data_IF_877006256311
#
_entry.id   IF_877006256311
#
_cell.length_a   1.000
_cell.length_b   1.000
_cell.length_c   1.000
_cell.angle_alpha   90.00
_cell.angle_beta   90.00
_cell.angle_gamma   90.00
#
_symmetry.space_group_name_H-M   'P 1'
#
loop_
_entity.id
_entity.type
_entity.pdbx_description
1 polymer ?
#
# COMPACT_ATOMS: atom_id res chain seq x y z
N UNK A 1 -11.58 -6.18 32.88
CA UNK A 1 -12.28 -6.42 31.78
C UNK A 1 -12.60 -4.75 31.05
N UNK A 2 -12.15 -4.71 30.20
CA UNK A 2 -11.44 -3.31 29.40
C UNK A 2 -12.78 -2.34 29.78
N UNK A 3 -12.93 -1.08 30.23
CA UNK A 3 -13.77 -0.19 30.05
C UNK A 3 -14.18 -0.19 28.63
N UNK A 4 -15.24 0.30 28.35
CA UNK A 4 -15.56 1.04 26.73
C UNK A 4 -14.81 1.68 26.82
N UNK A 5 -14.38 1.94 25.61
CA UNK A 5 -13.48 3.76 25.39
C UNK A 5 -14.76 4.93 25.27
N UNK A 6 -15.88 4.65 25.25
CA UNK A 6 -17.00 5.61 26.08
C UNK A 6 -17.09 5.99 26.96
N UNK A 7 -16.99 5.12 27.73
CA UNK A 7 -16.98 5.07 29.35
C UNK A 7 -15.34 5.25 29.44
N UNK A 8 -14.70 5.70 29.14
CA UNK A 8 -13.20 6.13 29.61
C UNK A 8 -13.21 7.48 29.11
N UNK A 9 -13.90 7.95 27.71
CA UNK A 9 -13.70 9.11 27.13
C UNK A 9 -14.85 10.29 28.20
N UNK A 10 -16.08 9.41 28.70
CA UNK A 10 -17.57 10.14 29.56
C UNK A 10 -16.62 10.70 31.00
N UNK A 11 -15.58 9.54 31.31
CA UNK A 11 -14.57 10.29 32.93
C UNK A 11 -13.61 11.18 32.31
N UNK A 12 -13.02 11.68 31.16
CA UNK A 12 -12.02 12.31 30.82
C UNK A 12 -12.89 14.12 30.15
N UNK A 13 -14.03 13.64 29.88
CA UNK A 13 -14.91 14.78 29.28
C UNK A 13 -14.56 14.78 28.05
N UNK A 14 -14.20 14.25 27.60
CA UNK A 14 -13.56 13.71 26.01
C UNK A 14 -14.66 14.04 24.93
N UNK A 15 -15.36 14.37 24.10
CA UNK A 15 -16.09 14.34 23.25
C UNK A 15 -15.66 13.86 22.03
N UNK A 16 -15.91 12.43 21.83
CA UNK A 16 -15.70 11.92 20.46
C UNK A 16 -16.19 12.40 18.92
N UNK A 17 -15.19 13.05 18.00
CA UNK A 17 -16.05 13.40 16.86
C UNK A 17 -16.24 12.46 15.27
N UNK A 18 -17.66 11.75 15.60
CA UNK A 18 -17.89 10.96 14.47
C UNK A 18 -17.54 12.03 12.94
N UNK A 19 -16.75 11.22 12.37
CA UNK A 19 -16.38 11.17 11.09
C UNK A 19 -17.52 10.56 9.68
N UNK A 20 -18.00 10.21 8.70
CA UNK A 20 -18.80 9.45 7.74
C UNK A 20 -17.29 8.22 7.81
N UNK A 21 -17.50 7.15 7.32
CA UNK A 21 -16.90 6.07 6.85
C UNK A 21 -16.14 5.93 5.50
N UNK A 22 -15.06 5.94 5.59
CA UNK A 22 -14.28 5.90 4.52
C UNK A 22 -13.75 7.51 3.92
N UNK A 23 -13.70 8.47 4.66
CA UNK A 23 -13.30 9.80 5.31
C UNK A 23 -11.99 10.51 5.08
N UNK A 24 -11.36 9.35 5.79
CA UNK A 24 -9.90 9.98 6.45
C UNK A 24 -9.15 10.90 5.60
N UNK A 25 -8.86 10.65 4.06
CA UNK A 25 -8.44 11.88 3.23
C UNK A 25 -9.10 12.83 3.11
N UNK A 26 -10.53 13.06 3.76
CA UNK A 26 -11.11 14.30 3.72
C UNK A 26 -10.90 14.97 4.69
N UNK A 27 -11.22 14.72 5.70
CA UNK A 27 -11.43 14.95 7.55
C UNK A 27 -11.08 14.80 7.98
N UNK A 28 -9.73 13.83 8.25
CA UNK A 28 -8.85 13.34 9.25
C UNK A 28 -7.33 14.65 8.90
N UNK A 29 -7.63 15.19 10.05
CA UNK A 29 -6.19 16.81 9.96
C UNK A 29 -5.01 16.08 9.90
N UNK A 30 -4.78 14.91 10.66
CA UNK A 30 -3.65 14.10 10.79
C UNK A 30 -3.21 13.61 9.80
N UNK A 31 -3.99 12.68 9.10
CA UNK A 31 -3.69 12.18 7.58
C UNK A 31 -3.55 13.18 6.47
N UNK A 32 -4.18 14.21 6.49
CA UNK A 32 -4.18 15.37 5.42
C UNK A 32 -3.50 16.28 5.30
N UNK A 33 -2.89 16.63 6.30
CA UNK A 33 -1.99 17.47 6.26
C UNK A 33 -0.74 17.66 7.56
N UNK A 34 -1.14 17.20 8.49
CA UNK A 34 -0.17 17.48 10.18
C UNK A 34 0.86 15.84 9.52
N UNK A 35 1.04 14.59 8.87
CA UNK A 35 1.42 13.70 8.39
C UNK A 35 1.80 14.01 7.28
N UNK A 36 1.34 14.57 6.35
CA UNK A 36 1.79 14.98 5.12
C UNK A 36 3.32 15.38 5.36
N UNK A 37 3.29 17.02 6.26
CA UNK A 37 4.55 17.58 5.96
C UNK A 37 5.83 16.35 6.80
N UNK A 38 5.00 16.31 7.79
CA UNK A 38 6.44 14.80 8.54
C UNK A 38 7.11 14.28 7.86
N UNK A 39 5.99 13.34 6.88
CA UNK A 39 6.46 12.30 5.70
C UNK A 39 7.04 12.81 5.00
N UNK A 40 7.14 14.25 4.16
CA UNK A 40 8.15 14.96 3.62
C UNK A 40 9.39 14.45 4.00
N UNK A 41 9.55 15.66 5.23
CA UNK A 41 10.65 16.08 5.54
C UNK A 41 11.50 14.41 6.37
N UNK A 42 10.58 13.62 6.65
CA UNK A 42 11.42 12.28 7.01
C UNK A 42 11.96 11.57 5.70
N UNK A 43 10.93 11.39 4.83
CA UNK A 43 11.68 11.01 3.27
C UNK A 43 12.84 11.89 2.91
N UNK A 44 13.33 13.15 2.81
CA UNK A 44 14.43 13.78 2.32
C UNK A 44 15.88 13.58 3.25
N UNK A 45 15.38 13.65 4.91
CA UNK A 45 16.30 13.24 5.97
C UNK A 45 16.42 11.81 5.30
N UNK A 46 15.55 10.36 5.29
CA UNK A 46 16.59 9.41 4.84
C UNK A 46 16.97 9.13 3.68
N UNK A 47 16.87 9.83 2.19
CA UNK A 47 17.42 10.11 1.10
C UNK A 47 18.85 10.35 1.46
N UNK A 48 18.90 11.88 2.63
CA UNK A 48 20.32 12.54 2.48
C UNK A 48 21.43 11.08 3.87
N UNK A 49 20.77 10.58 4.72
CA UNK A 49 21.48 10.04 5.94
C UNK A 49 21.94 8.66 4.80
N UNK A 50 21.65 8.11 3.68
CA UNK A 50 21.67 6.76 2.92
C UNK A 50 22.62 7.45 2.35
N UNK A 51 22.82 8.46 1.29
CA UNK A 51 23.79 8.86 0.24
C UNK A 51 25.16 9.15 1.29
N UNK A 52 24.69 9.99 2.33
CA UNK A 52 26.09 10.34 3.30
C UNK A 52 26.97 8.97 3.68
N UNK A 53 26.17 8.07 4.40
CA UNK A 53 26.51 6.46 4.69
C UNK A 53 27.08 5.53 4.15
N UNK A 54 26.48 5.82 2.69
CA UNK A 54 26.74 4.86 1.53
C UNK A 54 25.99 3.42 1.81
N UNK A 55 24.60 3.32 2.49
CA UNK A 55 24.02 2.59 2.70
C UNK A 55 22.70 2.42 2.28
N UNK A 56 22.50 0.61 1.98
CA UNK A 56 21.19 0.64 1.17
C UNK A 56 20.44 0.26 2.22
N UNK A 57 20.75 0.15 3.53
CA UNK A 57 19.55 -0.64 4.65
C UNK A 57 19.97 0.27 5.55
N UNK A 58 18.90 0.66 6.53
CA UNK A 58 18.22 1.66 7.73
C UNK A 58 18.46 0.49 8.67
N UNK A 59 19.17 0.72 9.98
CA UNK A 59 18.47 -0.02 10.96
C UNK A 59 17.50 0.59 11.36
N UNK A 60 16.56 -0.40 12.81
CA UNK A 60 15.91 0.26 13.27
C UNK A 60 15.93 1.35 14.29
N UNK A 61 17.16 1.73 14.69
CA UNK A 61 17.55 2.64 15.56
C UNK A 61 17.58 3.89 14.86
N UNK A 62 18.26 3.75 13.85
CA UNK A 62 18.50 4.87 12.72
C UNK A 62 17.00 5.14 12.38
N UNK A 63 16.40 4.51 11.77
CA UNK A 63 15.14 4.92 11.40
C UNK A 63 14.38 5.47 12.64
N UNK A 64 14.30 5.16 14.32
CA UNK A 64 13.53 5.75 14.97
C UNK A 64 14.20 7.14 15.26
N UNK A 65 15.69 7.56 15.41
CA UNK A 65 16.30 8.60 15.48
C UNK A 65 15.80 9.76 14.30
N UNK A 66 15.67 8.76 13.00
CA UNK A 66 15.28 10.20 11.68
C UNK A 66 13.51 10.60 11.53
N UNK A 67 12.75 9.17 12.40
CA UNK A 67 11.92 9.78 12.24
C UNK A 67 11.34 10.94 13.78
N UNK A 68 12.08 11.02 14.34
CA UNK A 68 11.83 11.83 15.84
C UNK A 68 12.73 12.92 15.15
N UNK A 69 13.15 13.00 14.56
CA UNK A 69 13.92 14.79 14.13
C UNK A 69 13.00 15.14 13.32
N UNK A 70 12.57 14.21 12.26
CA UNK A 70 11.28 15.11 11.70
C UNK A 70 10.02 15.07 11.96
N UNK A 71 9.60 14.36 12.92
CA UNK A 71 8.88 14.64 13.86
C UNK A 71 8.80 16.34 14.64
N UNK A 72 10.32 16.51 15.41
CA UNK A 72 10.72 17.74 15.49
C UNK A 72 10.58 19.03 14.82
N UNK A 73 11.26 19.09 13.46
CA UNK A 73 11.11 19.78 12.81
C UNK A 73 9.98 20.21 11.86
N UNK A 74 8.78 19.32 11.48
CA UNK A 74 7.84 19.27 11.34
C UNK A 74 6.57 19.81 11.92
N UNK A 75 6.73 19.54 12.90
CA UNK A 75 5.44 19.43 14.24
C UNK A 75 5.67 20.63 15.11
N UNK A 76 7.51 20.44 15.90
CA UNK A 76 7.59 20.91 17.05
C UNK A 76 8.10 22.17 16.96
N UNK A 77 8.68 22.21 15.92
CA UNK A 77 9.70 23.68 14.86
C UNK A 77 8.54 24.45 14.38
N UNK A 78 7.42 23.88 14.01
CA UNK A 78 6.47 24.41 12.76
C UNK A 78 4.84 24.29 13.83
N UNK A 79 4.20 24.68 14.84
CA UNK A 79 2.90 23.94 15.11
C UNK A 79 2.17 24.64 14.17
N UNK A 80 2.43 25.86 12.98
CA UNK A 80 1.48 26.09 12.03
C UNK A 80 0.79 25.19 11.15
N UNK A 81 1.92 23.83 10.96
CA UNK A 81 0.86 23.16 10.22
C UNK A 81 0.30 21.94 10.86
N UNK A 82 0.11 22.24 12.34
CA UNK A 82 -1.33 21.79 12.98
C UNK A 82 -2.22 22.52 12.75
N UNK A 83 -2.21 23.47 13.26
CA UNK A 83 -3.27 24.37 12.99
C UNK A 83 -4.09 25.05 11.21
N UNK A 84 -2.83 24.96 10.62
CA UNK A 84 -3.52 24.95 9.65
C UNK A 84 -3.65 23.98 8.60
N UNK A 85 -3.11 22.13 9.21
CA UNK A 85 -4.22 20.52 8.42
C UNK A 85 -5.57 21.20 8.94
N UNK A 86 -5.65 21.25 10.63
CA UNK A 86 -6.74 21.54 11.31
C UNK A 86 -8.14 22.46 10.31
N UNK A 87 -7.84 23.67 9.92
CA UNK A 87 -8.38 24.55 9.29
C UNK A 87 -8.80 23.85 8.05
N UNK A 88 -7.98 23.77 7.23
CA UNK A 88 -7.57 22.85 5.76
C UNK A 88 -8.76 21.34 6.00
N UNK A 89 -8.67 20.70 6.93
CA UNK A 89 -10.12 19.95 7.32
C UNK A 89 -11.17 20.34 7.67
N UNK A 90 -11.48 21.78 7.51
CA UNK A 90 -12.59 22.92 8.07
C UNK A 90 -13.19 21.96 9.39
N UNK A 91 -12.40 21.42 10.09
CA UNK A 91 -12.97 21.13 11.90
C UNK A 91 -12.38 21.79 12.82
N UNK A 92 -11.26 22.52 12.41
CA UNK A 92 -10.94 23.64 13.43
C UNK A 92 -10.24 24.82 12.62
N UNK A 93 -11.19 26.37 12.70
CA UNK A 93 -12.47 26.17 12.97
C UNK A 93 -13.69 25.62 12.15
N UNK A 94 -14.72 24.93 12.46
CA UNK A 94 -15.65 24.18 11.93
C UNK A 94 -16.07 25.41 10.93
N UNK A 95 -15.76 24.92 9.22
CA UNK A 95 -15.83 25.78 8.14
C UNK A 95 -16.49 24.40 7.22
N UNK A 96 -18.24 24.67 6.87
CA UNK A 96 -18.66 23.82 5.79
C UNK A 96 -18.57 24.12 4.32
N UNK A 97 -17.36 25.35 4.36
CA UNK A 97 -16.83 26.03 2.65
C UNK A 97 -16.01 25.07 2.87
N UNK A 98 -14.85 24.86 3.41
CA UNK A 98 -13.87 24.12 3.77
C UNK A 98 -13.91 22.71 3.44
N UNK A 99 -15.02 22.08 4.09
CA UNK A 99 -14.99 20.83 4.02
C UNK A 99 -15.76 20.22 2.71
N UNK A 100 -16.92 21.12 2.05
CA UNK A 100 -17.24 21.33 1.01
C UNK A 100 -16.16 21.52 -0.56
N UNK A 101 -15.47 22.62 -0.03
CA UNK A 101 -14.38 22.46 -0.82
C UNK A 101 -13.48 20.90 -1.08
N UNK A 102 -13.02 20.26 -0.26
CA UNK A 102 -12.58 19.54 0.03
C UNK A 102 -12.75 17.77 -0.95
N UNK A 103 -14.43 17.97 -0.40
CA UNK A 103 -15.12 16.93 -1.11
C UNK A 103 -15.20 17.46 -3.06
N UNK A 104 -15.05 18.29 -3.27
CA UNK A 104 -15.15 19.14 -4.62
C UNK A 104 -13.71 18.92 -4.93
N UNK A 105 -12.22 18.73 -4.55
CA UNK A 105 -11.46 18.76 -4.88
C UNK A 105 -11.03 17.29 -4.98
N UNK A 106 -12.03 16.12 -4.21
CA UNK A 106 -11.42 14.67 -4.41
C UNK A 106 -12.54 14.65 -5.51
N UNK A 107 -13.83 15.03 -5.52
CA UNK A 107 -14.50 14.63 -6.70
C UNK A 107 -13.78 14.81 -8.14
N UNK A 108 -12.94 15.73 -8.46
CA UNK A 108 -12.28 16.52 -9.53
C UNK A 108 -11.20 15.74 -9.47
N UNK A 109 -10.37 15.20 -8.56
CA UNK A 109 -9.27 14.54 -8.57
C UNK A 109 -9.38 12.70 -9.18
N UNK A 110 -10.32 12.69 -8.55
CA UNK A 110 -11.09 11.18 -9.12
C UNK A 110 -11.61 11.28 -10.55
N UNK A 111 -12.25 12.22 -11.30
CA UNK A 111 -12.26 12.51 -12.16
C UNK A 111 -10.84 13.45 -13.08
N UNK A 112 -9.89 12.64 -12.70
CA UNK A 112 -8.75 13.47 -13.87
C UNK A 112 -9.09 12.41 -15.45
N UNK A 113 -9.63 13.18 -15.75
CA UNK A 113 -10.25 13.06 -17.43
C UNK A 113 -9.99 11.84 -18.00
N UNK A 114 -10.21 10.70 -18.03
CA UNK A 114 -10.57 9.39 -18.57
C UNK A 114 -8.95 9.62 -19.37
N UNK A 115 -7.53 9.14 -18.67
CA UNK A 115 -6.29 9.04 -19.18
C UNK A 115 -6.49 7.74 -20.32
N UNK A 116 -6.56 8.23 -21.61
CA UNK A 116 -6.63 6.98 -22.37
C UNK A 116 -5.65 5.88 -21.68
N UNK A 117 -6.61 4.44 -21.27
CA UNK A 117 -5.61 3.55 -20.40
C UNK A 117 -4.32 3.70 -21.09
N UNK A 118 -3.43 3.25 -20.08
CA UNK A 118 -1.69 3.62 -20.40
C UNK A 118 -1.45 2.47 -21.29
N UNK A 119 -0.33 2.80 -21.88
CA UNK A 119 -0.49 1.80 -23.16
C UNK A 119 0.07 0.49 -22.77
N UNK A 120 1.15 0.46 -21.47
CA UNK A 120 1.41 -0.54 -20.81
C UNK A 120 0.21 -2.23 -20.12
N UNK A 121 -1.15 -1.12 -19.77
CA UNK A 121 -1.98 -2.08 -19.90
C UNK A 121 -2.29 -2.61 -20.47
N UNK A 122 -2.68 -2.34 -21.88
CA UNK A 122 -2.82 -3.14 -23.63
C UNK A 122 -2.07 -4.23 -23.53
N UNK A 123 -0.43 -3.84 -23.48
CA UNK A 123 0.65 -4.29 -22.67
C UNK A 123 0.24 -5.54 -21.85
N UNK A 124 -0.38 -5.74 -20.40
CA UNK A 124 -0.17 -6.37 -20.00
C UNK A 124 -1.67 -7.78 -20.35
N UNK A 125 -2.65 -7.29 -20.72
CA UNK A 125 -3.35 -8.02 -21.56
C UNK A 125 -2.50 -8.89 -22.45
N UNK A 126 -2.02 -8.38 -23.37
CA UNK A 126 -1.47 -9.25 -24.71
C UNK A 126 -0.52 -10.03 -24.23
N UNK A 127 0.55 -9.98 -23.12
CA UNK A 127 1.59 -10.72 -22.30
C UNK A 127 0.37 -11.78 -21.48
N UNK A 128 -0.54 -11.39 -21.04
CA UNK A 128 -1.51 -12.68 -20.30
C UNK A 128 -1.82 -13.70 -21.63
N UNK A 129 -2.48 -13.07 -22.53
CA UNK A 129 -3.04 -13.21 -23.74
C UNK A 129 -2.11 -14.24 -24.76
N UNK A 130 -0.94 -14.25 -24.48
CA UNK A 130 0.03 -14.19 -25.98
C UNK A 130 1.46 -14.80 -25.19
N UNK A 131 2.04 -14.33 -24.22
CA UNK A 131 3.52 -14.40 -23.30
C UNK A 131 3.29 -15.66 -22.72
N UNK A 132 2.54 -15.22 -21.65
CA UNK A 132 2.00 -16.21 -20.38
C UNK A 132 0.59 -17.42 -21.13
N UNK A 133 0.69 -17.87 -22.05
CA UNK A 133 -0.02 -18.69 -22.54
C UNK A 133 0.99 -20.14 -21.56
N UNK A 134 0.64 -20.80 -21.66
CA UNK A 134 0.90 -22.24 -21.64
C UNK A 134 1.03 -22.88 -22.82
N UNK A 135 2.17 -23.53 -23.85
CA UNK A 135 1.98 -24.34 -24.31
C UNK A 135 1.52 -25.40 -25.09
N UNK A 136 0.45 -25.27 -25.99
CA UNK A 136 -0.58 -26.69 -25.87
C UNK A 136 -0.30 -27.74 -25.43
N UNK A 137 -0.48 -28.50 -24.60
CA UNK A 137 -0.52 -30.01 -23.83
C UNK A 137 -0.43 -30.74 -24.89
N UNK A 138 0.83 -31.25 -25.09
CA UNK A 138 1.52 -31.99 -26.11
C UNK A 138 0.57 -33.06 -26.61
N UNK A 139 0.08 -33.89 -27.40
CA UNK A 139 -0.81 -34.71 -27.71
C UNK A 139 -0.27 -35.90 -27.26
N UNK A 140 -1.12 -36.48 -26.20
CA UNK A 140 -0.96 -37.55 -25.55
C UNK A 140 -0.19 -38.50 -26.56
N UNK A 141 1.04 -38.63 -26.23
CA UNK A 141 2.02 -39.86 -27.01
C UNK A 141 1.00 -40.87 -26.93
N UNK A 142 1.38 -41.92 -27.44
CA UNK A 142 0.38 -43.34 -27.30
C UNK A 142 1.27 -43.98 -25.51
N UNK A 143 0.46 -44.24 -24.95
CA UNK A 143 0.54 -44.84 -23.89
C UNK A 143 1.59 -45.79 -24.15
N UNK A 144 2.47 -45.94 -22.87
CA UNK A 144 3.55 -47.14 -23.28
C UNK A 144 2.93 -48.19 -22.07
N UNK A 145 3.29 -49.52 -23.53
CA UNK A 145 2.71 -50.38 -23.28
C UNK A 145 3.40 -51.08 -22.16
N UNK A 146 3.16 -51.07 -20.63
CA UNK A 146 3.83 -51.86 -19.56
C UNK A 146 3.18 -52.91 -19.94
N UNK A 147 4.06 -53.86 -19.92
CA UNK A 147 4.16 -55.36 -20.30
C UNK A 147 4.38 -55.72 -18.52
N UNK A 148 3.46 -56.10 -17.84
CA UNK A 148 3.48 -56.85 -16.73
C UNK A 148 4.25 -57.90 -16.29
N UNK A 149 5.71 -57.74 -15.98
CA UNK A 149 6.43 -59.03 -15.72
C UNK A 149 5.83 -59.00 -13.95
N UNK A 150 4.88 -59.93 -13.77
CA UNK A 150 4.47 -61.30 -13.13
C UNK A 150 5.60 -61.24 -11.61
N UNK A 151 6.03 -61.06 -11.58
CA UNK A 151 7.23 -60.74 -10.63
C UNK A 151 8.40 -61.45 -10.89
N UNK A 152 8.65 -61.55 -12.05
CA UNK A 152 9.99 -62.10 -12.95
C UNK A 152 10.91 -61.06 -13.30
N UNK A 153 12.68 -61.45 -13.28
CA UNK A 153 13.20 -60.51 -13.43
C UNK A 153 13.19 -60.89 -15.21
N UNK A 154 13.22 -60.00 -16.05
CA UNK A 154 13.54 -60.38 -17.59
C UNK A 154 14.94 -60.17 -17.91
N UNK A 155 15.49 -61.08 -18.99
CA UNK A 155 16.29 -60.86 -19.50
C UNK A 155 16.97 -60.45 -20.75
N UNK A 156 17.98 -60.01 -21.27
CA UNK A 156 18.20 -59.30 -22.38
C UNK A 156 17.92 -59.55 -23.61
N UNK A 157 17.76 -61.24 -23.58
CA UNK A 157 16.77 -61.84 -24.81
C UNK A 157 15.24 -62.10 -24.80
N UNK A 158 14.28 -61.86 -23.37
CA UNK A 158 13.16 -62.04 -23.74
C UNK A 158 12.43 -60.66 -24.28
N UNK A 159 13.11 -59.44 -24.48
CA UNK A 159 12.75 -57.70 -24.37
C UNK A 159 13.10 -58.04 -26.19
N UNK A 160 13.65 -58.79 -27.08
CA UNK A 160 14.19 -58.71 -28.68
C UNK A 160 12.88 -59.42 -29.09
N UNK A 161 12.25 -60.06 -28.77
CA UNK A 161 11.15 -60.72 -30.07
C UNK A 161 9.55 -60.30 -29.58
N UNK A 162 9.67 -59.38 -29.50
CA UNK A 162 8.35 -58.14 -29.14
C UNK A 162 8.24 -57.38 -30.68
#
# INVERSE_FOLDING_TARGET
MDASIDAAADTYVVRPVQLPPNSSHFYQPLEVAVFCAVKTILKEQMYSFMIAAGKTSMSKKEAVQLASTAWRMGIEEKPENIASGFEEAGIWPLSLPMMLRRLKNFKENDSKAQQPLPSWLVTQQVIRSEILVLPPAPEKKGRRKTVDAKRRLLTQDDLRNE
#
